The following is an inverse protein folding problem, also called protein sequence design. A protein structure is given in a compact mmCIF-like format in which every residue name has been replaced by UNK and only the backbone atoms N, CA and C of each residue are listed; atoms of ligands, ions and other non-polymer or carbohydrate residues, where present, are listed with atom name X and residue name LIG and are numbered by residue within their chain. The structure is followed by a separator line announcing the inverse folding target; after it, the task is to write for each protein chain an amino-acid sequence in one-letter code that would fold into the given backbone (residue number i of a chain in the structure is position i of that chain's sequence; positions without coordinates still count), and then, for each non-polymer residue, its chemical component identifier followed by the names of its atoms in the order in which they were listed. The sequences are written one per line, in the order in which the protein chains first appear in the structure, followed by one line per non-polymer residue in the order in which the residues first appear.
data_IF_765724498103
#
_entry.id   IF_765724498103
#
_cell.length_a   1.000
_cell.length_b   1.000
_cell.length_c   1.000
_cell.angle_alpha   90.00
_cell.angle_beta   90.00
_cell.angle_gamma   90.00
#
_symmetry.space_group_name_H-M   'P 1'
#
loop_
_entity.id
_entity.type
_entity.pdbx_description
1 polymer ?
#
# COMPACT_ATOMS: atom_id res chain seq x y z
N UNK A 1 -32.16 11.64 35.35
CA UNK A 1 -30.94 10.75 34.69
C UNK A 1 -30.75 11.50 33.24
N UNK A 2 -29.85 12.07 32.96
CA UNK A 2 -29.75 12.49 31.94
C UNK A 2 -28.75 11.61 30.91
N UNK A 3 -29.25 10.83 29.87
CA UNK A 3 -28.25 10.28 29.52
C UNK A 3 -26.90 10.89 28.34
N UNK A 4 -26.30 10.46 28.60
CA UNK A 4 -24.28 10.75 28.50
C UNK A 4 -24.51 11.29 26.74
N UNK A 5 -24.16 12.63 27.30
CA UNK A 5 -24.13 13.14 25.73
C UNK A 5 -22.76 13.19 25.04
N UNK A 6 -22.05 11.82 25.32
CA UNK A 6 -20.66 11.53 25.04
C UNK A 6 -21.04 10.48 23.65
N UNK A 7 -22.03 10.36 23.36
CA UNK A 7 -22.20 9.09 21.64
C UNK A 7 -22.15 10.10 20.83
N UNK A 8 -22.03 11.52 21.06
CA UNK A 8 -22.76 12.36 19.71
C UNK A 8 -21.50 12.90 18.61
N UNK A 9 -20.55 12.53 19.05
CA UNK A 9 -18.77 12.93 18.09
C UNK A 9 -18.50 11.67 17.77
N UNK A 10 -18.74 11.18 16.24
CA UNK A 10 -17.81 10.59 15.47
C UNK A 10 -16.64 10.60 15.41
N UNK A 11 -15.71 9.63 16.58
CA UNK A 11 -14.63 9.78 16.22
C UNK A 11 -13.84 9.61 14.46
N UNK A 12 -13.68 10.90 14.08
CA UNK A 12 -13.20 10.63 12.65
C UNK A 12 -11.46 10.24 12.68
N UNK A 13 -10.85 9.13 12.06
CA UNK A 13 -9.60 8.84 11.67
C UNK A 13 -9.22 9.46 10.69
N UNK A 14 -7.80 10.21 10.57
CA UNK A 14 -7.49 10.40 9.35
C UNK A 14 -7.16 9.10 8.82
N UNK A 15 -7.73 9.26 7.46
CA UNK A 15 -7.32 7.96 6.49
C UNK A 15 -5.68 8.56 5.77
N UNK A 16 -5.27 7.10 6.27
CA UNK A 16 -3.42 6.67 5.35
C UNK A 16 -3.42 5.72 4.30
N UNK A 17 -3.11 7.00 3.19
CA UNK A 17 -2.73 6.57 1.99
C UNK A 17 -1.57 5.81 1.44
N UNK A 18 -1.00 5.02 0.92
CA UNK A 18 0.39 4.88 0.10
C UNK A 18 -0.10 4.84 -1.00
N UNK A 19 0.14 5.65 -2.05
CA UNK A 19 0.21 5.15 -3.26
C UNK A 19 1.50 5.40 -4.30
N UNK A 20 1.44 4.30 -5.44
CA UNK A 20 2.64 3.66 -6.31
C UNK A 20 2.25 3.51 -7.65
N UNK A 21 2.98 3.07 -8.49
CA UNK A 21 2.81 2.92 -9.85
C UNK A 21 3.89 1.96 -10.29
N UNK A 22 3.89 1.72 -11.75
CA UNK A 22 4.86 1.22 -12.33
C UNK A 22 5.52 -0.02 -12.10
N UNK A 23 4.91 -0.85 -11.49
CA UNK A 23 5.62 -1.97 -10.68
C UNK A 23 6.59 -3.00 -11.60
N UNK A 24 5.72 -2.92 -12.90
CA UNK A 24 5.99 -3.74 -14.14
C UNK A 24 6.70 -5.01 -14.13
N UNK A 25 5.70 -5.85 -13.11
CA UNK A 25 6.29 -7.23 -12.61
C UNK A 25 6.24 -7.94 -13.72
N UNK A 26 7.60 -8.85 -13.58
CA UNK A 26 7.91 -9.65 -14.93
C UNK A 26 8.91 -9.59 -16.43
N UNK A 27 8.70 -8.26 -16.19
CA UNK A 27 9.69 -7.03 -16.81
C UNK A 27 10.99 -7.42 -17.13
N UNK A 28 11.70 -7.58 -18.45
CA UNK A 28 13.36 -7.79 -18.11
C UNK A 28 14.04 -6.99 -18.37
N UNK A 29 15.07 -6.73 -16.97
CA UNK A 29 16.27 -5.36 -17.93
C UNK A 29 17.38 -5.81 -18.58
N UNK A 30 17.82 -5.97 -19.82
CA UNK A 30 19.07 -6.08 -20.49
C UNK A 30 18.90 -7.74 -21.09
N UNK A 31 17.86 -7.99 -21.12
CA UNK A 31 17.46 -9.52 -21.06
C UNK A 31 18.02 -10.46 -19.98
N UNK A 32 17.51 -10.04 -18.50
CA UNK A 32 17.22 -10.93 -16.95
C UNK A 32 16.35 -10.49 -16.65
N UNK A 33 15.93 -11.52 -15.82
CA UNK A 33 15.02 -11.49 -15.20
C UNK A 33 15.26 -10.93 -13.77
N UNK A 34 14.16 -10.01 -12.74
CA UNK A 34 14.49 -9.33 -12.10
C UNK A 34 13.78 -9.81 -11.01
N UNK A 35 13.37 -10.91 -10.79
CA UNK A 35 12.82 -11.60 -9.72
C UNK A 35 13.11 -11.34 -8.51
N UNK A 36 14.74 -11.18 -7.96
CA UNK A 36 14.73 -10.76 -6.61
C UNK A 36 14.87 -9.60 -6.52
N UNK A 37 14.67 -8.53 -7.50
CA UNK A 37 14.55 -7.28 -7.17
C UNK A 37 12.97 -7.06 -6.66
N UNK A 38 11.60 -7.13 -7.71
CA UNK A 38 10.71 -7.92 -7.29
C UNK A 38 10.11 -8.62 -6.23
N UNK A 39 10.72 -9.24 -5.76
CA UNK A 39 10.25 -9.94 -4.32
C UNK A 39 10.57 -8.98 -3.30
N UNK A 40 12.12 -8.59 -3.58
CA UNK A 40 12.64 -7.59 -2.40
C UNK A 40 11.53 -6.51 -1.94
N UNK A 41 11.06 -5.60 -3.40
CA UNK A 41 10.62 -4.76 -3.66
C UNK A 41 9.21 -4.98 -2.68
N UNK A 42 8.37 -5.99 -3.23
CA UNK A 42 6.98 -6.72 -2.18
C UNK A 42 6.88 -6.64 -1.10
N UNK A 43 8.46 -7.25 -0.52
CA UNK A 43 8.61 -7.44 0.79
C UNK A 43 9.01 -6.01 1.49
N UNK A 44 8.92 -5.57 1.43
CA UNK A 44 9.24 -4.02 1.58
C UNK A 44 8.13 -3.47 1.28
N UNK A 45 7.73 -3.44 0.52
CA UNK A 45 5.86 -2.59 0.73
C UNK A 45 4.90 -3.28 1.58
N UNK A 46 4.97 -4.66 1.64
CA UNK A 46 3.98 -5.40 3.13
C UNK A 46 5.01 -4.61 4.38
N UNK A 47 6.10 -4.45 4.81
CA UNK A 47 7.16 -4.11 5.76
C UNK A 47 6.34 -2.85 6.16
N UNK A 48 6.31 -1.93 5.01
CA UNK A 48 5.99 -0.69 5.11
C UNK A 48 4.68 -0.56 5.31
N UNK A 49 3.57 -1.00 4.56
CA UNK A 49 2.31 -0.70 5.07
C UNK A 49 1.83 -1.12 6.45
N UNK A 50 2.14 -2.27 7.01
CA UNK A 50 2.54 -3.16 8.68
C UNK A 50 3.01 -1.79 9.10
N UNK A 51 4.15 -1.27 8.91
CA UNK A 51 4.80 -0.35 9.91
C UNK A 51 3.86 0.89 10.03
N UNK A 52 3.93 1.59 8.85
CA UNK A 52 3.14 2.61 8.78
C UNK A 52 1.58 2.88 9.36
N UNK A 53 1.04 1.51 9.53
CA UNK A 53 -0.54 1.50 9.24
C UNK A 53 -1.35 1.86 8.34
N UNK A 54 -0.85 1.63 7.39
CA UNK A 54 -1.44 2.34 5.93
C UNK A 54 -2.89 1.44 6.19
N UNK A 55 -4.00 2.29 5.48
CA UNK A 55 -5.19 1.92 5.51
C UNK A 55 -5.91 1.86 3.83
N UNK A 56 -4.80 2.32 2.90
CA UNK A 56 -5.43 1.90 1.51
C UNK A 56 -4.05 2.21 0.78
N UNK A 57 -3.52 0.94 -0.16
CA UNK A 57 -2.84 1.01 -1.11
C UNK A 57 -3.50 1.36 -2.02
N UNK A 58 -2.93 2.22 -3.16
CA UNK A 58 -3.29 2.69 -4.20
C UNK A 58 -2.10 1.82 -5.58
N UNK A 59 -2.15 1.01 -6.41
CA UNK A 59 -1.24 1.25 -7.34
C UNK A 59 -1.82 1.67 -8.70
N UNK A 60 -1.08 2.68 -9.32
CA UNK A 60 -2.36 3.37 -9.94
C UNK A 60 -1.15 2.89 -11.74
N UNK A 61 -1.95 1.49 -11.65
CA UNK A 61 -1.19 0.79 -13.10
C UNK A 61 -0.24 0.74 -13.32
N UNK A 62 -0.03 -0.19 -14.62
CA UNK A 62 1.46 -1.01 -15.05
C UNK A 62 1.83 -1.88 -13.94
N UNK A 63 0.94 -2.82 -13.28
CA UNK A 63 1.70 -4.02 -12.36
C UNK A 63 1.91 -4.75 -13.05
N UNK A 64 1.66 -5.44 -14.51
CA UNK A 64 2.04 -6.32 -14.68
C UNK A 64 2.76 -5.91 -16.05
N UNK A 65 4.14 -6.43 -16.86
CA UNK A 65 4.50 -6.54 -18.34
C UNK A 65 4.99 -7.94 -18.93
N UNK A 66 4.19 -8.55 -19.36
CA UNK A 66 4.68 -9.18 -20.30
C UNK A 66 5.87 -9.33 -21.20
#
# INVERSE_FOLDING_TARGET
MPLSIASKYISVRPLKILHTSDWHLGRRLYGRMRYDEFAAFLGWLETTISEQHVDVLIVAGDILTP
#
